data_IF_178294600087
#
_entry.id   IF_178294600087
#
_cell.length_a   1.000
_cell.length_b   1.000
_cell.length_c   1.000
_cell.angle_alpha   90.00
_cell.angle_beta   90.00
_cell.angle_gamma   90.00
#
_symmetry.space_group_name_H-M   'P 1'
#
loop_
_entity.id
_entity.type
_entity.pdbx_description
1 polymer ?
#
# COMPACT_ATOMS: atom_id res chain seq x y z
N UNK A 1 -10.03 102.23 -47.68
CA UNK A 1 -10.40 102.19 -49.17
C UNK A 1 -8.76 102.39 -49.62
N UNK A 2 -8.53 101.86 -50.57
CA UNK A 2 -9.20 100.06 -51.32
C UNK A 2 -7.52 99.33 -51.57
N UNK A 3 -7.57 98.57 -51.09
CA UNK A 3 -6.27 96.98 -51.66
C UNK A 3 -6.79 96.13 -52.82
N UNK A 4 -6.46 96.46 -54.26
CA UNK A 4 -6.01 94.50 -54.32
C UNK A 4 -4.78 94.75 -54.62
N UNK A 5 -4.43 93.18 -54.71
CA UNK A 5 -2.93 92.80 -55.22
C UNK A 5 -3.23 92.07 -56.52
N UNK A 6 -2.21 92.26 -56.86
CA UNK A 6 -1.81 91.17 -58.37
C UNK A 6 -1.48 89.84 -57.72
N UNK A 7 -1.32 88.82 -58.71
CA UNK A 7 -1.26 87.41 -58.62
C UNK A 7 -0.06 86.98 -59.57
N UNK A 8 0.38 85.74 -59.29
CA UNK A 8 0.78 84.91 -60.08
C UNK A 8 2.32 84.76 -60.81
N UNK A 9 3.65 83.69 -60.09
CA UNK A 9 4.31 83.17 -60.71
C UNK A 9 5.26 82.55 -59.78
N UNK A 10 5.57 81.11 -59.79
CA UNK A 10 5.71 80.13 -60.86
C UNK A 10 6.80 80.30 -61.52
N UNK A 11 7.81 78.99 -60.77
CA UNK A 11 8.83 77.97 -61.46
C UNK A 11 10.16 78.86 -60.98
N UNK A 12 10.85 78.18 -60.03
CA UNK A 12 12.20 77.41 -60.55
C UNK A 12 13.61 77.84 -60.42
N UNK A 13 14.68 77.25 -60.26
CA UNK A 13 15.05 76.00 -60.17
C UNK A 13 16.66 76.19 -58.91
N UNK A 14 17.27 75.21 -59.07
CA UNK A 14 18.89 75.01 -58.29
C UNK A 14 18.18 74.12 -57.03
N UNK A 15 18.82 73.22 -57.08
CA UNK A 15 19.76 71.96 -57.84
C UNK A 15 21.39 72.17 -57.79
N UNK A 16 22.37 71.18 -57.27
CA UNK A 16 23.75 69.92 -57.17
C UNK A 16 23.56 70.76 -55.46
N UNK A 17 24.55 69.92 -54.77
CA UNK A 17 25.48 68.23 -54.81
C UNK A 17 25.15 67.74 -53.72
N UNK A 18 25.83 66.93 -53.45
CA UNK A 18 26.46 65.53 -54.10
C UNK A 18 25.94 63.98 -53.03
N UNK A 19 26.72 63.16 -54.00
CA UNK A 19 27.28 61.83 -53.03
C UNK A 19 26.01 61.09 -52.45
N UNK A 20 26.07 59.93 -53.18
CA UNK A 20 25.38 58.53 -52.57
C UNK A 20 26.00 57.22 -52.61
N UNK A 21 26.76 57.27 -51.22
CA UNK A 21 27.09 55.82 -50.35
C UNK A 21 26.16 54.71 -50.45
N UNK A 22 26.67 53.85 -50.17
CA UNK A 22 25.39 52.49 -50.92
C UNK A 22 24.02 52.02 -49.76
N UNK A 23 23.69 51.57 -50.26
CA UNK A 23 21.99 50.90 -49.95
C UNK A 23 22.52 49.93 -48.84
N UNK A 24 22.96 50.73 -47.26
CA UNK A 24 22.70 49.85 -46.32
C UNK A 24 21.21 49.60 -45.96
N UNK A 25 20.91 48.56 -46.75
CA UNK A 25 19.86 47.87 -46.18
C UNK A 25 19.14 47.59 -44.78
N UNK A 26 19.05 48.01 -43.48
CA UNK A 26 18.49 47.81 -42.48
C UNK A 26 18.03 46.39 -42.16
N UNK A 27 18.64 45.13 -42.26
CA UNK A 27 18.01 43.98 -42.21
C UNK A 27 17.99 44.07 -40.60
N UNK A 28 16.29 44.39 -40.48
CA UNK A 28 15.74 43.63 -39.52
C UNK A 28 15.69 42.89 -38.67
N UNK A 29 16.33 42.54 -37.84
CA UNK A 29 16.30 41.02 -37.45
C UNK A 29 14.96 40.89 -36.90
N UNK A 30 14.61 39.08 -37.69
CA UNK A 30 13.30 38.72 -37.43
C UNK A 30 13.00 38.65 -35.94
N UNK A 31 11.85 39.60 -35.49
CA UNK A 31 11.50 39.66 -33.97
C UNK A 31 10.61 38.23 -34.00
N UNK A 32 11.68 37.27 -33.49
CA UNK A 32 11.16 36.12 -33.40
C UNK A 32 9.87 35.96 -32.08
N UNK A 33 8.64 36.07 -32.80
CA UNK A 33 7.47 35.70 -32.24
C UNK A 33 7.45 34.92 -31.16
N UNK A 34 7.78 35.16 -29.56
CA UNK A 34 7.65 34.61 -28.71
C UNK A 34 6.59 34.03 -28.54
N UNK A 35 5.48 33.53 -29.04
CA UNK A 35 3.82 33.35 -28.93
C UNK A 35 4.02 31.74 -28.98
N UNK A 36 4.89 30.71 -29.12
CA UNK A 36 4.80 29.48 -28.62
C UNK A 36 5.38 29.37 -26.91
N UNK A 37 5.77 30.02 -26.34
CA UNK A 37 5.97 29.98 -25.10
C UNK A 37 4.95 30.01 -24.47
N UNK A 38 4.15 30.88 -24.25
CA UNK A 38 2.72 31.49 -23.70
C UNK A 38 1.74 29.75 -23.87
N UNK A 39 1.30 29.41 -24.75
CA UNK A 39 1.05 27.95 -24.80
C UNK A 39 2.03 26.62 -24.67
N UNK A 40 3.16 26.76 -24.54
CA UNK A 40 3.70 25.59 -23.76
C UNK A 40 3.29 25.98 -22.52
N UNK A 41 3.55 27.04 -21.68
CA UNK A 41 3.60 27.31 -20.46
C UNK A 41 2.29 26.96 -19.39
N UNK A 42 1.38 26.97 -20.61
CA UNK A 42 -0.26 27.11 -20.26
C UNK A 42 -0.44 25.46 -20.31
N UNK A 43 0.07 24.59 -21.09
CA UNK A 43 0.34 23.44 -21.10
C UNK A 43 0.55 22.47 -20.19
N UNK A 44 1.70 22.87 -19.98
CA UNK A 44 2.49 22.58 -18.90
C UNK A 44 1.73 22.68 -17.45
N UNK A 45 1.10 23.59 -17.13
CA UNK A 45 0.36 24.00 -16.32
C UNK A 45 -1.10 23.02 -15.99
N UNK A 46 -1.56 23.03 -17.51
CA UNK A 46 -2.61 22.32 -17.48
C UNK A 46 -2.41 21.12 -17.03
N UNK A 47 -1.44 19.99 -17.99
CA UNK A 47 -0.76 18.86 -17.31
C UNK A 47 -0.26 18.76 -15.86
N UNK A 48 0.22 19.68 -15.09
CA UNK A 48 0.44 19.66 -13.59
C UNK A 48 -1.07 19.49 -12.30
N UNK A 49 -1.79 20.35 -13.13
CA UNK A 49 -3.12 20.44 -12.52
C UNK A 49 -3.79 19.49 -12.66
N UNK A 50 -3.73 18.76 -13.77
CA UNK A 50 -4.09 17.55 -13.92
C UNK A 50 -4.00 16.14 -13.17
N UNK A 51 -2.99 16.42 -13.05
CA UNK A 51 -1.84 15.37 -12.23
C UNK A 51 -1.86 15.35 -10.44
N UNK A 52 -1.87 17.01 -10.02
CA UNK A 52 -2.59 17.06 -9.16
C UNK A 52 -4.20 16.70 -8.70
N UNK A 53 -4.89 17.12 -9.42
CA UNK A 53 -6.61 16.66 -9.39
C UNK A 53 -6.80 15.15 -9.53
N UNK A 54 -5.49 14.29 -10.22
CA UNK A 54 -5.59 12.39 -9.96
C UNK A 54 -4.97 12.06 -9.01
N UNK A 55 -3.97 12.47 -8.52
CA UNK A 55 -3.62 12.38 -7.05
C UNK A 55 -4.70 12.65 -5.51
N UNK A 56 -5.07 14.30 -5.93
CA UNK A 56 -6.43 14.08 -4.78
C UNK A 56 -7.53 13.09 -4.99
N UNK A 57 -7.48 12.93 -6.09
CA UNK A 57 -8.76 11.98 -6.49
C UNK A 57 -8.49 10.15 -5.54
N UNK A 58 -6.63 10.08 -5.90
CA UNK A 58 -6.47 8.82 -5.27
C UNK A 58 -6.58 8.73 -4.11
N UNK A 59 -6.22 10.21 -3.41
CA UNK A 59 -5.88 9.88 -1.78
C UNK A 59 -7.16 10.03 -1.17
N UNK A 60 -8.67 10.98 -1.75
CA UNK A 60 -9.72 10.64 -0.78
C UNK A 60 -10.78 9.66 -1.58
N UNK A 61 -10.30 8.70 -2.63
CA UNK A 61 -10.65 6.91 -2.80
C UNK A 61 -10.32 6.84 -1.60
N UNK A 62 -8.68 6.67 -1.42
CA UNK A 62 -8.49 5.77 -0.10
C UNK A 62 -8.63 5.69 1.03
N UNK A 63 -8.66 7.16 1.25
CA UNK A 63 -9.69 7.56 2.80
C UNK A 63 -10.66 6.90 2.70
N UNK A 64 -11.84 6.99 1.96
CA UNK A 64 -12.77 6.68 1.94
C UNK A 64 -12.94 5.08 2.44
N UNK A 65 -12.20 4.16 1.37
CA UNK A 65 -12.16 2.91 1.59
C UNK A 65 -11.65 2.47 2.94
N UNK A 66 -10.43 3.28 3.30
CA UNK A 66 -10.07 2.47 4.62
C UNK A 66 -11.21 2.84 5.84
N UNK A 67 -11.45 4.21 5.39
CA UNK A 67 -12.72 4.03 6.69
C UNK A 67 -14.28 3.01 6.31
N UNK A 68 -14.33 2.72 5.43
CA UNK A 68 -15.29 1.78 4.97
C UNK A 68 -14.76 -0.02 5.58
N UNK A 69 -13.96 -0.20 5.31
CA UNK A 69 -12.59 -1.40 5.70
C UNK A 69 -13.06 -0.81 7.61
N UNK A 70 -12.54 0.18 7.97
CA UNK A 70 -12.80 0.45 9.27
C UNK A 70 -14.55 -0.09 9.75
N UNK A 71 -15.43 0.20 9.27
CA UNK A 71 -16.38 0.36 9.83
C UNK A 71 -17.15 -0.85 9.66
N UNK A 72 -16.89 -1.64 8.66
CA UNK A 72 -17.49 -2.81 7.98
C UNK A 72 -16.61 -4.03 8.70
N UNK A 73 -15.14 -4.33 9.15
CA UNK A 73 -14.58 -5.03 10.09
C UNK A 73 -14.79 -4.64 11.55
N UNK A 74 -15.49 -3.39 11.76
CA UNK A 74 -15.66 -2.92 13.32
C UNK A 74 -13.76 -2.88 14.03
N UNK A 75 -12.83 -2.21 13.35
CA UNK A 75 -11.45 -2.05 13.64
C UNK A 75 -11.37 -0.98 14.88
N UNK A 76 -10.97 -1.21 15.55
CA UNK A 76 -10.41 0.14 16.74
C UNK A 76 -9.75 0.83 16.24
N UNK A 77 -8.70 1.28 14.95
CA UNK A 77 -8.90 2.13 14.29
C UNK A 77 -8.65 2.06 13.09
N UNK A 78 -8.38 3.25 12.04
CA UNK A 78 -8.63 3.18 10.87
C UNK A 78 -7.52 2.81 10.24
N UNK A 79 -7.71 1.44 9.14
CA UNK A 79 -6.47 1.15 7.98
C UNK A 79 -5.82 2.03 7.64
N UNK A 80 -4.35 1.80 6.92
CA UNK A 80 -4.01 2.48 5.39
C UNK A 80 -4.44 1.84 4.36
N UNK A 81 -4.73 2.42 3.44
CA UNK A 81 -5.05 1.69 1.88
C UNK A 81 -4.56 2.75 1.12
N UNK A 82 -3.54 2.08 -0.15
CA UNK A 82 -3.28 2.54 -1.06
C UNK A 82 -3.84 2.06 -2.67
N UNK A 83 -4.09 3.25 -3.70
CA UNK A 83 -4.14 2.74 -4.96
C UNK A 83 -2.97 3.25 -6.10
N UNK A 84 -2.44 2.31 -6.14
CA UNK A 84 -0.93 2.18 -7.20
C UNK A 84 -1.39 2.39 -8.76
N UNK A 85 -0.62 2.98 -9.39
CA UNK A 85 -1.02 3.33 -10.77
C UNK A 85 -0.78 4.93 -10.90
N UNK A 86 -0.85 5.09 -12.57
CA UNK A 86 -1.30 6.77 -13.01
C UNK A 86 -1.65 6.28 -14.08
N UNK A 87 -2.46 7.47 -14.79
CA UNK A 87 -3.40 8.31 -13.99
C UNK A 87 -4.73 7.34 -12.81
N UNK A 88 -4.57 7.92 -12.18
CA UNK A 88 -5.88 6.67 -11.35
C UNK A 88 -6.86 7.35 -11.77
N UNK A 89 -7.30 8.46 -12.71
CA UNK A 89 -8.44 8.70 -13.17
C UNK A 89 -8.88 7.56 -14.35
N UNK A 90 -7.86 7.38 -15.07
CA UNK A 90 -8.14 6.21 -16.03
C UNK A 90 -8.27 4.96 -15.64
N UNK A 91 -7.56 4.22 -14.54
CA UNK A 91 -7.85 3.08 -13.61
C UNK A 91 -9.67 3.00 -13.31
N UNK A 92 -10.33 4.38 -12.67
CA UNK A 92 -11.75 4.55 -12.05
C UNK A 92 -12.53 4.16 -13.57
N UNK A 93 -11.87 4.35 -14.49
CA UNK A 93 -12.84 4.91 -15.95
C UNK A 93 -12.95 3.14 -16.71
N UNK A 94 -11.99 3.11 -16.56
CA UNK A 94 -11.52 1.28 -17.30
C UNK A 94 -12.23 0.02 -15.92
N UNK A 95 -12.39 0.63 -14.90
CA UNK A 95 -12.92 -0.01 -13.89
C UNK A 95 -11.79 -1.13 -13.27
N UNK A 96 -10.84 -1.03 -13.74
CA UNK A 96 -9.52 -1.93 -13.49
C UNK A 96 -8.13 -1.62 -12.47
N UNK A 97 -7.90 -1.69 -12.01
CA UNK A 97 -6.77 -1.47 -10.98
C UNK A 97 -5.71 -1.95 -10.85
N UNK A 98 -4.46 -1.63 -11.25
CA UNK A 98 -2.85 -2.66 -11.43
C UNK A 98 -3.06 -3.22 -9.86
N UNK A 99 -2.65 -2.28 -8.73
CA UNK A 99 -2.33 -2.77 -7.61
C UNK A 99 -3.15 -1.80 -6.97
N UNK A 100 -3.47 -2.54 -5.52
CA UNK A 100 -3.34 -2.12 -3.87
C UNK A 100 -3.25 -2.34 -3.26
N UNK A 101 -2.49 -1.54 -1.70
CA UNK A 101 -2.62 -2.25 -0.40
C UNK A 101 -3.69 -1.95 0.63
N UNK A 102 -3.64 -2.73 1.66
CA UNK A 102 -4.13 -2.58 2.75
C UNK A 102 -3.64 -3.15 4.00
N UNK A 103 -3.14 -2.23 4.98
CA UNK A 103 -2.78 -2.38 6.05
C UNK A 103 -3.37 -2.23 7.53
N UNK A 104 -3.94 -3.67 8.15
CA UNK A 104 -4.39 -2.97 9.08
C UNK A 104 -3.77 -3.75 10.64
N UNK A 105 -3.52 -2.62 11.43
CA UNK A 105 -3.16 -2.32 12.97
C UNK A 105 -4.03 -3.40 13.80
N UNK A 106 -3.16 -3.94 14.68
CA UNK A 106 -3.98 -4.66 15.89
C UNK A 106 -5.44 -4.88 15.96
N UNK A 107 -5.65 -6.09 14.97
CA UNK A 107 -6.85 -6.56 14.88
C UNK A 107 -5.93 -8.29 15.93
N UNK A 108 -7.76 -8.05 16.76
CA UNK A 108 -8.49 -9.20 17.25
C UNK A 108 -9.30 -10.23 16.36
N UNK A 109 -8.87 -11.62 16.41
CA UNK A 109 -9.52 -12.43 15.30
C UNK A 109 -9.86 -13.62 16.35
N UNK A 110 -11.24 -13.92 16.63
CA UNK A 110 -11.50 -14.88 18.06
C UNK A 110 -10.64 -15.11 18.88
N UNK A 111 -10.04 -14.17 19.84
CA UNK A 111 -9.05 -14.28 20.55
C UNK A 111 -7.54 -14.53 20.69
N UNK A 112 -7.42 -14.30 18.95
CA UNK A 112 -5.61 -14.43 18.34
C UNK A 112 -5.43 -12.84 18.26
N UNK A 113 -4.57 -12.07 18.84
CA UNK A 113 -4.18 -10.99 18.39
C UNK A 113 -3.06 -11.01 17.79
N UNK A 114 -3.70 -10.11 16.67
CA UNK A 114 -2.97 -9.78 14.93
C UNK A 114 -2.09 -8.78 15.30
N UNK A 115 -0.99 -8.44 15.05
CA UNK A 115 -0.09 -6.82 15.38
C UNK A 115 -0.77 -6.24 14.04
N UNK A 116 -0.05 -6.82 12.99
CA UNK A 116 -0.33 -6.15 11.52
C UNK A 116 -0.79 -7.65 10.92
N UNK A 117 -1.84 -7.32 9.98
CA UNK A 117 -2.01 -7.37 8.41
C UNK A 117 -1.52 -6.72 6.97
N UNK A 118 -0.93 -6.83 6.33
CA UNK A 118 -0.11 -6.62 4.95
C UNK A 118 -1.05 -7.46 4.13
N UNK A 119 -1.95 -6.52 3.35
CA UNK A 119 -2.67 -7.35 1.80
C UNK A 119 -2.38 -6.83 0.30
N UNK A 120 -1.71 -7.10 -0.68
CA UNK A 120 -1.55 -6.69 -1.72
C UNK A 120 -2.76 -7.44 -2.45
N UNK A 121 -3.35 -6.87 -3.37
CA UNK A 121 -4.17 -7.24 -4.30
C UNK A 121 -3.54 -6.61 -6.00
N UNK A 122 -3.53 -7.40 -6.09
CA UNK A 122 -3.31 -7.04 -8.04
C UNK A 122 -4.34 -7.75 -9.03
N UNK A 123 -4.43 -6.69 -9.88
CA UNK A 123 -5.28 -7.02 -10.94
C UNK A 123 -6.83 -6.96 -10.53
N UNK A 124 -7.17 -5.86 -10.15
CA UNK A 124 -8.73 -5.46 -9.39
C UNK A 124 -9.44 -5.08 -10.32
N UNK A 125 -10.48 -5.71 -10.76
CA UNK A 125 -11.86 -5.45 -11.61
C UNK A 125 -13.18 -5.13 -11.17
N UNK A 126 -13.13 -3.75 -11.10
CA UNK A 126 -14.81 -3.54 -10.32
C UNK A 126 -15.83 -3.83 -11.46
N UNK A 127 -16.45 -4.39 -10.75
CA UNK A 127 -17.92 -4.34 -11.64
C UNK A 127 -18.64 -3.43 -12.24
N UNK A 128 -19.32 -3.51 -13.16
CA UNK A 128 -20.12 -2.16 -13.88
C UNK A 128 -20.85 -1.29 -12.91
N UNK A 129 -21.43 -2.35 -12.06
CA UNK A 129 -22.55 -1.66 -10.70
C UNK A 129 -21.87 -1.24 -9.27
N UNK A 130 -20.43 -1.37 -9.46
CA UNK A 130 -19.60 -0.96 -8.38
C UNK A 130 -20.02 -2.04 -7.10
N UNK A 131 -20.62 -3.05 -6.60
CA UNK A 131 -20.83 -3.71 -5.99
C UNK A 131 -20.33 -5.00 -5.41
N UNK A 132 -19.50 -5.41 -6.06
CA UNK A 132 -18.21 -6.24 -6.35
C UNK A 132 -17.12 -5.84 -7.05
N UNK A 133 -16.03 -6.83 -6.83
CA UNK A 133 -14.81 -6.77 -7.76
C UNK A 133 -14.02 -8.25 -7.60
N UNK A 134 -13.23 -8.43 -9.02
CA UNK A 134 -12.41 -9.45 -8.69
C UNK A 134 -11.37 -9.18 -8.61
N UNK A 135 -10.14 -10.37 -7.96
CA UNK A 135 -9.25 -9.66 -7.87
C UNK A 135 -8.30 -11.04 -9.10
N UNK A 136 -7.26 -10.35 -9.74
CA UNK A 136 -6.68 -12.35 -10.09
C UNK A 136 -5.38 -12.51 -9.32
N UNK A 137 -5.03 -11.99 -8.02
CA UNK A 137 -4.54 -12.56 -7.00
C UNK A 137 -4.63 -11.59 -5.87
N UNK A 138 -4.95 -11.86 -4.95
CA UNK A 138 -4.61 -11.49 -3.33
C UNK A 138 -3.50 -12.32 -2.86
N UNK A 139 -2.82 -11.60 -1.84
CA UNK A 139 -1.45 -12.12 -1.17
C UNK A 139 -1.97 -11.50 -0.12
N UNK A 140 -1.70 -12.14 1.51
CA UNK A 140 -2.36 -11.16 2.68
C UNK A 140 -1.04 -11.71 3.60
N UNK A 141 0.01 -11.04 4.36
CA UNK A 141 0.70 -11.58 5.50
C UNK A 141 0.18 -10.95 6.92
N UNK A 142 -0.17 -12.18 8.21
CA UNK A 142 -0.17 -11.81 9.19
C UNK A 142 0.50 -11.91 10.06
N UNK A 143 0.87 -10.44 10.97
CA UNK A 143 2.00 -10.99 11.92
C UNK A 143 1.54 -11.17 13.20
N UNK A 144 1.97 -12.27 13.75
CA UNK A 144 1.48 -12.90 15.32
C UNK A 144 3.00 -11.69 15.97
N UNK A 145 2.61 -10.92 16.80
CA UNK A 145 3.81 -10.40 18.06
C UNK A 145 4.32 -10.98 18.98
N UNK A 146 5.47 -11.55 19.28
CA UNK A 146 5.62 -12.15 20.33
C UNK A 146 5.46 -11.81 21.81
N UNK A 147 5.30 -10.02 22.04
CA UNK A 147 4.74 -9.19 23.37
C UNK A 147 2.93 -9.64 23.20
N UNK A 148 2.29 -9.82 22.28
CA UNK A 148 0.96 -10.06 22.43
C UNK A 148 0.82 -11.50 22.81
N UNK A 149 0.90 -12.71 21.94
CA UNK A 149 0.98 -14.01 22.16
C UNK A 149 1.55 -14.24 23.69
N UNK A 150 2.50 -13.45 24.54
CA UNK A 150 3.11 -14.04 25.75
C UNK A 150 2.00 -13.09 26.58
N UNK A 151 1.25 -12.32 26.13
CA UNK A 151 0.36 -11.55 27.08
C UNK A 151 -0.43 -12.44 27.44
N UNK A 152 -1.15 -13.13 26.13
CA UNK A 152 -2.36 -13.97 26.34
C UNK A 152 -2.30 -14.82 26.82
N UNK A 153 -1.14 -15.61 26.44
CA UNK A 153 -0.90 -16.98 26.96
C UNK A 153 -0.29 -17.35 28.57
N UNK A 154 0.15 -15.84 28.91
CA UNK A 154 0.21 -15.83 30.63
C UNK A 154 -1.14 -15.63 31.28
N UNK A 155 -1.84 -15.29 30.32
CA UNK A 155 -3.54 -14.85 31.13
C UNK A 155 -4.62 -16.38 31.00
N UNK A 156 -3.97 -17.56 29.90
CA UNK A 156 -4.93 -18.31 29.80
C UNK A 156 -4.13 -19.28 30.43
N UNK A 157 -2.86 -19.54 30.30
CA UNK A 157 -2.40 -20.68 31.27
C UNK A 157 -2.73 -20.83 32.95
N UNK A 158 -2.68 -19.20 33.25
CA UNK A 158 -2.47 -19.29 34.84
C UNK A 158 -1.06 -19.59 35.44
N UNK A 159 0.05 -20.10 34.62
CA UNK A 159 1.30 -20.58 35.47
C UNK A 159 2.00 -19.51 35.29
N UNK A 160 2.09 -18.46 35.12
CA UNK A 160 2.76 -17.19 35.74
C UNK A 160 3.10 -16.77 34.67
N UNK A 161 4.16 -15.75 33.87
CA UNK A 161 4.36 -15.31 32.87
C UNK A 161 5.23 -16.36 31.44
N UNK A 162 4.70 -16.20 30.44
CA UNK A 162 5.03 -16.73 29.65
C UNK A 162 6.25 -15.83 28.79
N UNK A 163 7.37 -16.17 28.27
CA UNK A 163 7.84 -15.07 27.63
C UNK A 163 8.31 -15.71 26.37
N UNK A 164 7.54 -15.32 24.66
CA UNK A 164 8.06 -16.00 23.49
C UNK A 164 9.24 -15.28 22.93
N UNK A 165 9.97 -15.86 21.83
CA UNK A 165 10.64 -15.22 21.28
C UNK A 165 11.46 -16.08 20.13
N UNK A 166 11.89 -15.14 19.25
CA UNK A 166 12.85 -16.19 17.91
C UNK A 166 14.06 -17.53 18.68
N UNK A 167 13.61 -18.60 18.21
CA UNK A 167 14.50 -19.53 18.20
C UNK A 167 15.51 -20.19 17.27
N UNK A 168 15.73 -20.97 17.14
CA UNK A 168 16.95 -21.35 15.83
C UNK A 168 15.88 -21.51 14.78
N UNK A 169 16.23 -20.96 13.66
CA UNK A 169 15.10 -20.89 12.49
C UNK A 169 14.05 -20.70 12.53
N UNK A 170 13.11 -22.14 11.52
CA UNK A 170 11.51 -21.48 11.88
C UNK A 170 10.94 -22.26 12.94
N UNK A 171 11.39 -21.64 14.25
CA UNK A 171 11.42 -22.25 15.98
C UNK A 171 11.12 -21.35 16.71
N UNK A 172 9.71 -21.35 17.44
CA UNK A 172 9.59 -20.23 18.93
C UNK A 172 9.84 -20.65 19.30
N UNK A 173 10.91 -19.54 20.54
CA UNK A 173 11.68 -20.74 22.04
C UNK A 173 10.14 -19.61 22.93
N UNK A 174 9.83 -20.67 23.89
CA UNK A 174 8.73 -20.18 25.09
C UNK A 174 10.07 -20.64 26.28
N UNK A 175 9.36 -19.64 26.95
CA UNK A 175 10.32 -19.68 28.90
C UNK A 175 9.39 -19.11 29.64
N UNK A 176 9.12 -20.01 30.11
CA UNK A 176 8.62 -19.53 31.95
C UNK A 176 9.18 -19.90 33.12
N UNK A 177 8.76 -19.10 33.93
CA UNK A 177 9.52 -19.62 35.77
C UNK A 177 8.29 -19.90 36.52
N UNK A 178 8.20 -20.81 36.95
CA UNK A 178 7.55 -21.56 38.16
C UNK A 178 8.09 -22.02 39.47
N UNK A 179 7.50 -20.73 40.22
CA UNK A 179 8.24 -21.32 41.90
C UNK A 179 9.87 -20.86 41.86
N UNK A 180 10.19 -20.01 40.77
CA UNK A 180 11.97 -20.02 40.85
C UNK A 180 12.54 -20.67 40.08
N UNK A 181 11.59 -22.06 39.32
CA UNK A 181 12.63 -22.73 38.68
C UNK A 181 12.16 -22.44 37.09
N UNK A 182 13.15 -21.72 35.95
CA UNK A 182 12.69 -21.71 34.71
C UNK A 182 12.96 -22.70 33.83
N UNK A 183 12.02 -22.55 33.07
CA UNK A 183 11.98 -24.13 31.64
C UNK A 183 12.07 -22.97 31.03
N UNK A 184 12.27 -23.91 29.43
CA UNK A 184 11.95 -23.26 27.92
C UNK A 184 11.88 -24.37 27.53
N UNK A 185 11.48 -24.31 26.09
CA UNK A 185 11.55 -25.05 25.10
C UNK A 185 11.00 -24.46 23.72
N UNK A 186 11.95 -24.95 22.51
CA UNK A 186 11.88 -24.69 21.21
C UNK A 186 11.35 -25.28 20.09
N UNK A 187 9.90 -24.96 20.02
CA UNK A 187 8.71 -25.04 19.12
C UNK A 187 8.70 -24.83 18.05
N UNK A 188 9.45 -25.94 16.86
CA UNK A 188 9.06 -25.93 15.91
C UNK A 188 7.94 -25.74 15.04
N UNK A 189 7.79 -24.11 14.08
CA UNK A 189 6.51 -24.13 13.35
C UNK A 189 6.38 -24.14 11.96
N UNK A 190 5.76 -24.66 11.40
CA UNK A 190 5.23 -25.35 9.72
C UNK A 190 4.01 -25.56 9.21
N UNK A 191 4.11 -25.10 8.28
CA UNK A 191 2.58 -25.36 7.19
C UNK A 191 2.56 -26.70 6.64
N UNK A 192 1.35 -27.04 6.94
CA UNK A 192 0.82 -28.03 6.34
C UNK A 192 -0.36 -27.99 5.12
N UNK A 193 -0.53 -28.94 4.20
CA UNK A 193 -1.51 -28.56 3.24
C UNK A 193 -2.60 -28.64 3.95
N UNK A 194 -3.66 -28.21 3.64
CA UNK A 194 -5.19 -28.36 3.62
C UNK A 194 -5.40 -26.65 4.94
N UNK A 195 -4.45 -25.68 4.93
CA UNK A 195 -4.81 -24.51 6.06
C UNK A 195 -4.46 -24.95 7.22
N UNK A 196 -3.65 -26.14 7.30
CA UNK A 196 -3.02 -26.23 8.88
C UNK A 196 -1.52 -26.23 9.41
N UNK A 197 -1.18 -25.73 10.55
CA UNK A 197 -0.58 -25.49 11.20
C UNK A 197 0.22 -26.57 12.12
N UNK A 198 1.43 -27.15 12.32
CA UNK A 198 2.14 -27.98 13.11
C UNK A 198 2.88 -27.03 13.69
N UNK A 199 2.70 -27.23 15.16
CA UNK A 199 3.62 -26.70 16.52
C UNK A 199 4.26 -28.38 16.92
N UNK A 200 5.66 -27.96 16.82
CA UNK A 200 6.23 -29.10 17.02
C UNK A 200 7.53 -29.04 18.24
N UNK A 201 7.77 -29.36 19.83
CA UNK A 201 8.64 -29.36 20.56
C UNK A 201 9.24 -29.86 20.32
N UNK A 202 11.03 -29.37 19.55
CA UNK A 202 12.21 -30.16 19.51
C UNK A 202 13.12 -30.29 20.57
N UNK A 203 13.44 -29.07 21.53
CA UNK A 203 14.19 -28.90 22.47
C UNK A 203 12.90 -28.99 23.78
N UNK A 204 13.68 -28.91 25.20
CA UNK A 204 13.21 -28.68 26.39
C UNK A 204 14.15 -28.51 27.26
N UNK A 205 14.61 -27.11 27.95
CA UNK A 205 15.39 -27.31 28.79
C UNK A 205 14.63 -26.86 30.21
N UNK A 206 15.38 -27.95 30.98
CA UNK A 206 14.42 -27.33 32.48
C UNK A 206 15.44 -28.51 33.49
N UNK A 207 15.79 -27.74 34.71
CA UNK A 207 16.89 -28.48 35.86
C UNK A 207 15.90 -29.84 35.72
N UNK A 208 14.65 -29.72 35.94
CA UNK A 208 13.51 -30.91 36.74
C UNK A 208 13.76 -32.07 35.99
N UNK A 209 14.34 -31.96 34.25
CA UNK A 209 14.95 -32.86 33.63
C UNK A 209 15.78 -34.00 34.04
N UNK A 210 16.29 -33.30 35.26
CA UNK A 210 17.90 -34.62 35.73
C UNK A 210 17.38 -34.59 37.54
N UNK A 211 15.97 -34.76 37.33
CA UNK A 211 14.76 -35.73 38.15
C UNK A 211 14.11 -36.82 37.72
N UNK A 212 14.52 -37.02 36.77
CA UNK A 212 13.20 -38.27 35.79
C UNK A 212 11.86 -37.83 35.81
N UNK A 213 11.32 -36.68 36.18
CA UNK A 213 10.28 -35.77 36.00
C UNK A 213 10.16 -35.99 34.61
N UNK A 214 8.75 -36.30 34.40
CA UNK A 214 7.86 -35.80 33.00
C UNK A 214 7.65 -34.68 32.71
N UNK A 215 8.38 -33.85 31.80
CA UNK A 215 7.81 -32.18 31.76
C UNK A 215 6.86 -32.23 30.78
N UNK A 216 5.81 -31.64 30.82
CA UNK A 216 4.49 -31.40 30.05
C UNK A 216 4.93 -31.02 28.52
N UNK A 217 6.10 -30.96 28.75
CA UNK A 217 6.55 -30.11 27.01
C UNK A 217 6.52 -30.32 25.77
N UNK A 218 5.58 -31.70 25.67
CA UNK A 218 5.40 -32.35 24.52
C UNK A 218 4.29 -31.83 23.89
N UNK A 219 4.34 -30.83 23.43
CA UNK A 219 3.32 -29.95 22.23
C UNK A 219 3.85 -30.41 21.11
N UNK A 220 2.95 -31.51 20.52
CA UNK A 220 2.78 -31.82 19.29
C UNK A 220 1.07 -31.73 18.66
N UNK A 221 0.91 -30.38 18.36
CA UNK A 221 -0.55 -29.90 18.10
C UNK A 221 -0.43 -29.49 16.87
N UNK A 222 -1.36 -29.75 15.87
CA UNK A 222 -2.25 -29.80 14.60
C UNK A 222 -3.23 -28.92 14.51
N UNK A 223 -2.62 -27.68 14.24
CA UNK A 223 -3.87 -26.82 14.72
C UNK A 223 -5.08 -26.58 12.99
N UNK A 224 -5.77 -26.67 12.97
CA UNK A 224 -6.70 -26.21 11.46
C UNK A 224 -6.75 -25.11 11.66
N UNK A 225 -6.55 -24.07 11.11
CA UNK A 225 -7.11 -22.62 10.34
C UNK A 225 -8.55 -22.24 10.21
N UNK A 226 -8.68 -23.82 9.72
CA UNK A 226 -10.05 -23.63 9.06
C UNK A 226 -10.15 -23.22 7.70
N UNK A 227 -11.01 -22.65 6.49
CA UNK A 227 -11.24 -21.83 5.88
C UNK A 227 -10.92 -20.73 5.92
N UNK A 228 -9.67 -20.46 5.43
CA UNK A 228 -9.41 -18.20 4.85
C UNK A 228 -10.31 -17.78 4.48
N UNK A 229 -9.93 -16.73 4.80
CA UNK A 229 -10.94 -15.46 3.62
C UNK A 229 -10.95 -15.91 3.13
N UNK A 230 -11.83 -15.71 2.12
CA UNK A 230 -11.48 -15.50 0.63
C UNK A 230 -11.56 -16.81 -0.08
N UNK A 231 -11.30 -17.67 0.60
CA UNK A 231 -10.83 -18.74 -0.27
C UNK A 231 -9.30 -19.27 -0.60
N UNK A 232 -8.32 -18.17 0.24
CA UNK A 232 -7.25 -18.29 0.51
C UNK A 232 -5.98 -19.34 1.08
N UNK A 233 -5.15 -19.96 0.61
CA UNK A 233 -4.40 -21.15 0.55
C UNK A 233 -3.10 -20.70 1.16
N UNK A 234 -2.58 -21.37 2.63
CA UNK A 234 -1.60 -21.06 3.80
C UNK A 234 -0.14 -21.22 2.59
N UNK A 235 0.01 -20.42 2.48
CA UNK A 235 1.26 -20.66 1.61
C UNK A 235 2.86 -20.88 2.38
N UNK A 236 3.25 -19.99 3.31
CA UNK A 236 4.25 -19.56 4.43
C UNK A 236 4.25 -19.32 5.59
N UNK A 237 5.26 -19.77 6.37
CA UNK A 237 5.32 -19.31 7.76
C UNK A 237 6.62 -18.90 8.23
N UNK A 238 6.79 -17.94 8.77
CA UNK A 238 8.03 -17.32 8.99
C UNK A 238 8.27 -16.52 10.61
N UNK A 239 9.50 -17.23 11.43
CA UNK A 239 9.83 -16.68 12.56
C UNK A 239 10.41 -15.72 12.46
N UNK A 240 10.48 -14.87 12.96
CA UNK A 240 10.83 -13.21 13.02
C UNK A 240 11.79 -12.67 14.44
N UNK A 241 12.21 -11.83 14.86
CA UNK A 241 12.50 -11.45 15.85
C UNK A 241 11.68 -10.90 16.84
N UNK A 242 10.21 -10.26 16.60
CA UNK A 242 9.39 -9.28 16.62
C UNK A 242 8.51 -10.56 16.71
N UNK A 243 7.84 -11.38 16.18
CA UNK A 243 7.05 -12.48 15.65
C UNK A 243 6.90 -13.48 15.23
N UNK A 244 5.71 -13.99 14.55
CA UNK A 244 5.75 -14.70 13.42
C UNK A 244 5.09 -14.38 12.42
N UNK A 245 5.22 -14.33 11.27
CA UNK A 245 4.63 -13.64 10.30
C UNK A 245 4.16 -15.43 9.04
N UNK A 246 3.23 -15.15 8.66
CA UNK A 246 2.10 -16.13 8.51
C UNK A 246 0.99 -15.46 6.84
N UNK A 247 1.99 -16.45 5.79
CA UNK A 247 1.29 -15.93 4.80
C UNK A 247 0.37 -16.85 4.05
N UNK A 248 -0.48 -16.05 2.93
CA UNK A 248 -1.46 -16.77 2.45
C UNK A 248 -1.71 -16.36 1.18
N UNK A 249 -2.56 -17.27 0.38
CA UNK A 249 -2.58 -16.46 -1.52
C UNK A 249 -3.86 -17.03 -1.54
N UNK A 250 -4.91 -16.51 -2.66
CA UNK A 250 -5.35 -16.48 -3.21
C UNK A 250 -5.68 -16.01 -5.25
N UNK A 251 -6.57 -16.61 -5.81
CA UNK A 251 -6.73 -16.13 -7.69
C UNK A 251 -7.78 -16.05 -7.52
N UNK A 252 -8.47 -15.00 -8.30
CA UNK A 252 -9.41 -15.02 -8.85
C UNK A 252 -10.76 -14.69 -8.00
N UNK A 253 -10.38 -13.88 -7.07
CA UNK A 253 -11.01 -13.46 -5.69
C UNK A 253 -12.00 -12.77 -5.71
N UNK A 254 -13.08 -13.39 -5.87
CA UNK A 254 -14.64 -11.93 -5.67
C UNK A 254 -14.09 -11.66 -4.42
N UNK A 255 -14.82 -10.19 -4.38
CA UNK A 255 -15.31 -9.07 -2.98
C UNK A 255 -16.45 -9.01 -3.50
N UNK A 256 -17.25 -8.53 -2.21
CA UNK A 256 -18.60 -8.24 -2.55
C UNK A 256 -18.89 -7.59 -1.76
N UNK A 257 -19.70 -6.57 -1.13
CA UNK A 257 -19.90 -5.30 -0.32
C UNK A 257 -20.41 -6.02 1.12
N UNK A 258 -20.86 -7.56 1.32
CA UNK A 258 -21.98 -8.18 2.45
C UNK A 258 -21.33 -9.15 3.00
N UNK A 259 -20.85 -10.54 1.64
CA UNK A 259 -20.23 -11.63 2.15
C UNK A 259 -19.95 -11.92 1.10
N UNK A 260 -18.54 -13.02 1.17
CA UNK A 260 -17.01 -12.74 -0.12
C UNK A 260 -17.33 -14.46 -0.25
N UNK A 261 -17.94 -15.40 -1.09
CA UNK A 261 -17.31 -16.23 -1.58
C UNK A 261 -16.44 -16.38 -3.09
N UNK A 262 -15.85 -17.66 -3.58
CA UNK A 262 -15.41 -17.85 -4.83
C UNK A 262 -16.34 -18.21 -5.68
N UNK A 263 -16.12 -17.63 -6.98
CA UNK A 263 -17.05 -18.20 -7.84
C UNK A 263 -16.20 -19.43 -8.60
N UNK A 264 -16.82 -20.79 -8.33
CA UNK A 264 -15.80 -22.55 -8.91
C UNK A 264 -16.13 -22.83 -10.46
#
# INVERSE_FOLDING_TARGET
MTVPTPESSDRYYGDYYEDAPPVSALSRPPRRRHRGRGWLIALLVLVALLIGADRIAAAVTESQLAAKIQSSQNLSRKPSVSIDGFPFLTQVISRHFGNATVDIDNLDERGVPIAHIHADLNGVHVSSGYNSATVDTLTGTATLSYAQLSTTLSKDAGIGQITLSQGAGNQVKAAYNLAGIGISADVAVSVLSGNRLEFKTTHVQSPLSGLGLKTPANFDVKVPLGNLPFGMQLQDLRVTPTGVDISATGHNVLLTGSSVGTTG
#
